data_IF_996825537800
#
_entry.id   IF_996825537800
#
_cell.length_a   1.000
_cell.length_b   1.000
_cell.length_c   1.000
_cell.angle_alpha   90.00
_cell.angle_beta   90.00
_cell.angle_gamma   90.00
#
_symmetry.space_group_name_H-M   'P 1'
#
loop_
_entity.id
_entity.type
_entity.pdbx_description
1 polymer ?
#
# COMPACT_ATOMS: atom_id res chain seq x y z
N UNK A 1 35.19 -4.23 4.74
CA UNK A 1 33.49 -4.59 4.82
C UNK A 1 33.21 -3.78 3.38
N UNK A 2 32.96 -5.08 2.70
CA UNK A 2 32.44 -4.55 1.06
C UNK A 2 30.97 -4.10 1.25
N UNK A 3 30.52 -2.87 0.83
CA UNK A 3 28.89 -2.46 1.29
C UNK A 3 28.17 -3.00 0.00
N UNK A 4 27.47 -4.44 0.57
CA UNK A 4 26.53 -5.20 -0.39
C UNK A 4 25.79 -4.42 -1.16
N UNK A 5 25.53 -4.60 -1.98
CA UNK A 5 24.54 -3.57 -2.90
C UNK A 5 22.99 -3.47 -2.20
N UNK A 6 22.71 -2.54 -1.75
CA UNK A 6 21.79 -2.25 -0.27
C UNK A 6 20.63 -2.54 -1.50
N UNK A 7 19.74 -3.86 -1.23
CA UNK A 7 18.56 -4.37 -2.34
C UNK A 7 17.82 -2.49 -2.26
N UNK A 8 17.15 -2.80 -3.62
CA UNK A 8 16.65 -1.72 -4.18
C UNK A 8 15.61 -0.75 -3.28
N UNK A 9 15.44 -1.82 -2.47
CA UNK A 9 13.64 -1.04 -1.47
C UNK A 9 14.30 0.30 -0.53
N UNK A 10 15.72 0.40 -0.13
CA UNK A 10 16.48 1.64 0.81
C UNK A 10 16.33 2.50 -0.03
N UNK A 11 16.24 2.59 -1.71
CA UNK A 11 16.25 4.01 -1.82
C UNK A 11 15.01 4.34 -2.16
N UNK A 12 15.43 6.11 -2.25
CA UNK A 12 13.80 7.19 -2.01
C UNK A 12 13.53 6.80 -3.20
N UNK A 13 13.47 6.37 -4.25
CA UNK A 13 13.03 6.46 -5.44
C UNK A 13 12.02 5.77 -5.81
N UNK A 14 12.16 4.53 -4.82
CA UNK A 14 11.21 3.81 -4.80
C UNK A 14 10.46 3.27 -4.14
N UNK A 15 10.86 4.16 -3.36
CA UNK A 15 9.76 3.99 -1.84
C UNK A 15 8.25 3.96 -1.91
N UNK A 16 8.18 2.96 -1.19
CA UNK A 16 6.49 2.22 -1.29
C UNK A 16 5.69 3.33 -0.22
N UNK A 17 4.08 3.21 0.19
CA UNK A 17 3.72 4.00 0.87
C UNK A 17 4.17 2.88 2.52
N UNK A 18 4.75 3.80 3.63
CA UNK A 18 4.93 3.38 4.75
C UNK A 18 3.05 2.86 5.46
N UNK A 19 3.61 1.78 6.31
CA UNK A 19 2.64 1.12 7.32
C UNK A 19 1.65 2.07 8.12
N UNK A 20 2.47 3.11 8.79
CA UNK A 20 1.76 4.17 9.28
C UNK A 20 0.91 4.96 8.73
N UNK A 21 1.07 5.28 7.38
CA UNK A 21 0.21 6.32 6.48
C UNK A 21 -1.00 5.13 6.21
N UNK A 22 -0.85 3.93 6.00
CA UNK A 22 -1.86 3.18 5.42
C UNK A 22 -2.98 3.08 6.55
N UNK A 23 -2.22 3.24 8.07
CA UNK A 23 -2.85 2.96 9.36
C UNK A 23 -3.86 4.06 9.25
N UNK A 24 -3.49 5.37 8.80
CA UNK A 24 -4.28 6.87 8.87
C UNK A 24 -4.67 6.55 8.04
N UNK A 25 -4.90 5.91 6.53
CA UNK A 25 -5.95 5.81 5.86
C UNK A 25 -6.91 4.86 6.18
N UNK A 26 -6.75 3.70 6.84
CA UNK A 26 -7.81 2.83 7.37
C UNK A 26 -8.24 3.54 8.36
N UNK A 27 -7.98 4.23 9.45
CA UNK A 27 -8.83 5.19 10.62
C UNK A 27 -9.26 6.21 9.90
N UNK A 28 -8.99 6.69 8.85
CA UNK A 28 -9.47 7.87 8.35
C UNK A 28 -10.31 7.99 6.98
N UNK A 29 -10.96 8.13 6.40
CA UNK A 29 -11.58 7.82 4.71
C UNK A 29 -11.26 9.36 4.03
N UNK A 30 -11.42 10.42 5.00
CA UNK A 30 -10.77 11.72 4.31
C UNK A 30 -9.35 11.59 4.19
N UNK A 31 -8.49 11.09 4.42
CA UNK A 31 -7.37 10.68 4.11
C UNK A 31 -6.99 10.08 3.14
N UNK A 32 -7.67 8.87 3.28
CA UNK A 32 -8.19 7.94 1.81
C UNK A 32 -8.09 8.84 0.44
N UNK A 33 -9.36 9.58 0.75
CA UNK A 33 -9.89 9.91 -0.13
C UNK A 33 -8.82 11.20 -0.78
N UNK A 34 -7.84 12.00 -0.15
CA UNK A 34 -7.05 12.77 -0.43
C UNK A 34 -5.78 12.12 -1.27
N UNK A 35 -5.50 11.37 -0.69
CA UNK A 35 -4.26 10.03 -1.16
C UNK A 35 -4.91 10.15 -2.36
N UNK A 36 -6.12 9.18 -2.81
CA UNK A 36 -6.91 8.88 -4.27
C UNK A 36 -6.47 10.21 -5.10
N UNK A 37 -7.23 11.35 -4.63
CA UNK A 37 -7.36 12.28 -5.09
C UNK A 37 -5.88 13.27 -5.81
N UNK A 38 -5.05 12.57 -5.27
CA UNK A 38 -3.56 13.07 -5.47
C UNK A 38 -2.94 12.42 -6.83
N UNK A 39 -3.30 11.10 -7.06
CA UNK A 39 -3.24 10.85 -8.11
C UNK A 39 -4.09 10.60 -9.52
N UNK A 40 -3.57 11.35 -10.48
CA UNK A 40 -4.51 11.54 -11.57
C UNK A 40 -4.97 9.93 -12.01
N UNK A 41 -6.44 9.90 -12.19
CA UNK A 41 -6.93 8.60 -12.50
C UNK A 41 -6.19 8.02 -13.67
N UNK A 42 -6.04 8.95 -14.86
CA UNK A 42 -5.67 8.74 -15.88
C UNK A 42 -4.12 8.14 -16.34
N UNK A 43 -3.25 8.32 -15.08
CA UNK A 43 -1.53 7.69 -15.50
C UNK A 43 -2.08 6.37 -14.17
N UNK A 44 -3.26 6.09 -13.65
CA UNK A 44 -3.37 4.61 -13.11
C UNK A 44 -3.76 3.51 -13.73
N UNK A 45 -3.27 2.50 -13.38
CA UNK A 45 -3.91 1.33 -14.04
C UNK A 45 -5.39 0.80 -14.11
N UNK A 46 -6.39 0.72 -14.99
CA UNK A 46 -7.59 0.48 -14.30
C UNK A 46 -8.39 1.54 -13.97
N UNK A 47 -8.32 2.94 -14.34
CA UNK A 47 -8.26 4.28 -14.09
C UNK A 47 -8.46 4.39 -12.61
N UNK A 48 -7.74 4.02 -11.86
CA UNK A 48 -7.90 3.88 -10.27
C UNK A 48 -8.84 2.97 -9.66
N UNK A 49 -9.54 2.25 -10.08
CA UNK A 49 -10.86 1.64 -10.11
C UNK A 49 -10.13 0.40 -9.05
N UNK A 50 -9.08 -0.01 -9.34
CA UNK A 50 -9.11 -1.78 -8.74
C UNK A 50 -7.25 -1.17 -7.54
N UNK A 51 -7.79 -0.77 -6.44
CA UNK A 51 -7.57 -0.37 -5.52
C UNK A 51 -7.05 -1.08 -4.23
N UNK A 52 -5.69 -1.63 -3.45
CA UNK A 52 -5.71 -2.36 -2.79
C UNK A 52 -5.32 -1.08 -1.56
N UNK A 53 -6.23 -1.12 -0.12
CA UNK A 53 -5.20 0.31 0.85
C UNK A 53 -4.07 -0.27 1.38
N UNK A 54 -3.97 -1.93 2.25
CA UNK A 54 -2.83 -2.05 2.57
C UNK A 54 -1.64 -2.02 1.59
N UNK A 55 -1.83 -2.62 0.87
CA UNK A 55 -0.46 -2.60 0.22
C UNK A 55 -0.35 -1.68 -0.84
N UNK A 56 -1.09 -0.74 -0.70
CA UNK A 56 -0.83 0.75 -1.37
C UNK A 56 -0.73 0.68 -2.71
N UNK A 57 -1.30 -0.35 -3.50
CA UNK A 57 -1.32 -1.09 -4.87
C UNK A 57 -2.65 -0.60 -5.24
N UNK A 58 -2.39 -0.20 -6.88
CA UNK A 58 -3.22 -0.10 -7.80
C UNK A 58 -3.44 -1.67 -8.77
N UNK A 59 -4.49 -2.33 -9.92
CA UNK A 59 -4.38 -3.68 -10.25
C UNK A 59 -5.38 -3.08 -11.47
N UNK A 60 -5.00 -3.97 -12.59
CA UNK A 60 -5.45 -3.89 -13.96
C UNK A 60 -6.91 -4.34 -14.02
N UNK A 61 -7.61 -5.12 -13.23
CA UNK A 61 -8.76 -5.97 -13.13
C UNK A 61 -9.30 -6.59 -11.68
N UNK A 62 -10.24 -6.55 -11.81
CA UNK A 62 -11.30 -6.82 -10.37
C UNK A 62 -10.52 -8.56 -10.04
N UNK A 63 -10.52 -9.23 -11.14
CA UNK A 63 -10.24 -10.55 -10.52
C UNK A 63 -8.66 -10.65 -10.07
N UNK A 64 -7.69 -10.02 -10.42
CA UNK A 64 -6.43 -9.56 -9.79
C UNK A 64 -6.56 -8.83 -8.51
N UNK A 65 -7.18 -8.22 -8.56
CA UNK A 65 -7.43 -7.58 -7.40
C UNK A 65 -8.27 -8.67 -6.14
N UNK A 66 -8.94 -9.46 -6.94
CA UNK A 66 -9.48 -10.97 -5.46
C UNK A 66 -8.95 -11.72 -5.20
N UNK A 67 -7.88 -12.07 -6.56
CA UNK A 67 -6.77 -13.28 -5.88
C UNK A 67 -5.54 -12.42 -5.06
N UNK A 68 -5.16 -11.27 -5.32
CA UNK A 68 -4.08 -10.56 -4.71
C UNK A 68 -4.72 -10.83 -2.90
N UNK A 69 -6.30 -10.55 -2.62
CA UNK A 69 -6.14 -10.57 -1.91
C UNK A 69 -6.18 -11.84 -0.90
N UNK A 70 -6.15 -13.35 -1.46
CA UNK A 70 -6.08 -14.50 -1.23
C UNK A 70 -4.27 -14.79 -0.92
N UNK A 71 -3.82 -13.98 -1.39
CA UNK A 71 -2.06 -14.32 -1.34
C UNK A 71 -1.56 -13.89 -0.23
N UNK A 72 -0.69 -14.51 0.38
CA UNK A 72 0.64 -14.32 1.07
C UNK A 72 1.16 -13.12 1.57
N UNK A 73 1.52 -12.31 0.39
CA UNK A 73 2.15 -11.27 0.61
C UNK A 73 0.76 -10.08 1.25
N UNK A 74 -0.32 -10.05 0.92
CA UNK A 74 -1.34 -9.30 1.40
C UNK A 74 -1.81 -9.59 2.79
N UNK A 75 -1.81 -10.73 3.23
CA UNK A 75 -1.81 -11.39 4.22
C UNK A 75 -0.85 -10.84 5.38
N UNK A 76 0.19 -11.21 5.16
CA UNK A 76 1.42 -10.41 5.74
C UNK A 76 1.67 -8.85 6.16
N UNK A 77 0.99 -8.21 5.08
CA UNK A 77 1.12 -6.49 5.10
C UNK A 77 -0.32 -6.02 5.58
N UNK A 78 -1.59 -6.77 5.86
CA UNK A 78 -2.29 -6.70 7.04
C UNK A 78 -2.10 -7.56 8.16
N UNK A 79 -1.80 -8.35 8.10
CA UNK A 79 -0.91 -8.90 10.02
C UNK A 79 -0.45 -7.64 10.39
N UNK A 80 0.78 -6.51 9.49
CA UNK A 80 1.82 -5.84 10.23
C UNK A 80 0.69 -4.25 10.06
N UNK A 81 -0.26 -4.35 9.62
CA UNK A 81 -0.98 -3.29 9.71
C UNK A 81 -2.32 -3.02 10.74
N UNK A 82 -2.46 -4.78 10.97
CA UNK A 82 -3.33 -4.87 12.02
C UNK A 82 -3.15 -5.04 13.28
N UNK A 83 -1.27 -5.31 13.89
CA UNK A 83 -1.38 -5.91 14.80
C UNK A 83 -0.25 -4.86 15.80
N UNK A 84 -0.19 -3.49 15.38
CA UNK A 84 0.29 -2.29 16.26
C UNK A 84 -0.92 -1.18 16.48
N UNK A 85 -1.92 -2.05 16.87
CA UNK A 85 -3.23 -1.13 16.72
C UNK A 85 -2.90 -0.87 18.57
N UNK A 86 -2.02 -1.84 19.51
CA UNK A 86 -1.94 -1.54 20.77
C UNK A 86 -0.96 -0.25 21.94
N UNK A 87 -0.31 0.65 20.57
CA UNK A 87 0.77 1.59 21.31
C UNK A 87 0.10 3.08 20.69
N UNK A 88 -1.11 3.34 20.83
CA UNK A 88 -1.33 5.14 21.20
C UNK A 88 -1.72 4.94 22.51
N UNK A 89 -1.34 5.75 23.43
CA UNK A 89 -1.73 6.01 24.80
C UNK A 89 -3.65 6.66 24.84
#
# INVERSE_FOLDING_TARGET
MGVGNKRTITKTRRKTRDVDQIKADLLSERHLSEYKDSKASEDLPSLGQNYCIECARWFNTATTLSAHYRGKPHKRRFDVAANDFESQP
#
